data_IF_725064744233
#
_entry.id   IF_725064744233
#
_cell.length_a   1.000
_cell.length_b   1.000
_cell.length_c   1.000
_cell.angle_alpha   90.00
_cell.angle_beta   90.00
_cell.angle_gamma   90.00
#
_symmetry.space_group_name_H-M   'P 1'
#
loop_
_entity.id
_entity.type
_entity.pdbx_description
1 polymer ?
#
# COMPACT_ATOMS: atom_id res chain seq x y z
N UNK A 1 -2.20 27.11 16.86
CA UNK A 1 -3.62 26.73 16.40
C UNK A 1 -3.77 26.65 17.81
N UNK A 2 -4.77 27.40 18.28
CA UNK A 2 -4.99 27.36 19.78
C UNK A 2 -6.35 26.90 19.79
N UNK A 3 -6.16 26.17 21.01
CA UNK A 3 -8.07 25.21 21.49
C UNK A 3 -8.23 25.63 22.37
N UNK A 4 -9.39 26.31 23.04
CA UNK A 4 -10.23 26.87 24.19
C UNK A 4 -11.58 25.88 24.06
N UNK A 5 -11.50 25.33 25.58
CA UNK A 5 -12.70 25.02 26.28
C UNK A 5 -13.22 25.49 27.57
N UNK A 6 -14.12 26.00 27.46
CA UNK A 6 -14.30 26.62 28.86
C UNK A 6 -13.10 28.11 29.31
N UNK A 7 -12.79 27.90 30.38
CA UNK A 7 -11.28 28.42 30.95
C UNK A 7 -10.12 27.48 30.30
N UNK A 8 -10.12 26.66 29.77
CA UNK A 8 -8.77 25.97 29.38
C UNK A 8 -8.92 26.28 28.01
N UNK A 9 -7.01 26.51 28.02
CA UNK A 9 -6.44 26.81 26.86
C UNK A 9 -5.70 25.83 26.53
N UNK A 10 -5.32 24.59 25.12
CA UNK A 10 -4.17 24.60 24.40
C UNK A 10 -3.35 25.11 23.25
N UNK A 11 -1.97 25.32 23.25
CA UNK A 11 -1.52 25.60 21.86
C UNK A 11 -1.13 24.28 21.23
N UNK A 12 -1.29 24.50 20.35
CA UNK A 12 -0.62 23.59 19.41
C UNK A 12 0.22 24.23 18.50
N UNK A 13 1.14 23.79 18.19
CA UNK A 13 2.75 24.62 17.25
C UNK A 13 2.67 23.50 16.11
N UNK A 14 3.22 23.57 15.02
CA UNK A 14 3.76 23.16 13.55
C UNK A 14 2.08 21.82 13.42
N UNK A 15 0.47 22.82 13.24
CA UNK A 15 -0.02 21.91 12.84
C UNK A 15 -0.48 22.74 11.26
N UNK A 16 -0.43 21.53 10.33
CA UNK A 16 -0.92 21.70 8.70
C UNK A 16 -1.75 21.36 8.62
N UNK A 17 -2.91 21.86 7.54
CA UNK A 17 -4.34 21.96 7.25
C UNK A 17 -3.97 21.66 5.57
N UNK A 18 -4.22 20.90 5.13
CA UNK A 18 -4.53 20.62 3.60
C UNK A 18 -4.51 19.19 3.25
N UNK A 19 -4.20 18.47 2.27
CA UNK A 19 -4.70 17.37 1.66
C UNK A 19 -3.89 16.14 2.43
N UNK A 20 -4.25 14.96 2.76
CA UNK A 20 -3.92 13.37 3.13
C UNK A 20 -4.43 12.85 2.56
N UNK A 21 -3.18 11.45 2.47
CA UNK A 21 -3.00 10.14 1.51
C UNK A 21 -2.48 9.27 2.59
N UNK A 22 -3.36 8.53 1.73
CA UNK A 22 -2.58 6.94 2.44
C UNK A 22 -2.00 6.15 1.33
N UNK A 23 -0.72 5.65 1.63
CA UNK A 23 0.30 4.91 0.43
C UNK A 23 0.14 3.52 1.22
N UNK A 24 0.00 2.66 0.54
CA UNK A 24 0.26 1.21 0.74
C UNK A 24 0.59 -0.05 -0.37
N UNK A 25 1.02 -0.92 0.12
CA UNK A 25 1.41 -1.98 -0.95
C UNK A 25 3.17 -2.80 -0.25
N UNK A 26 3.53 -2.74 -1.75
CA UNK A 26 5.26 -3.74 -1.48
C UNK A 26 6.22 -2.56 -1.89
N UNK A 27 7.60 -3.85 -1.68
CA UNK A 27 8.76 -2.97 -1.90
C UNK A 27 8.86 -2.07 -2.70
N UNK A 28 7.95 -2.31 -4.29
CA UNK A 28 7.92 -0.88 -4.95
C UNK A 28 7.26 0.47 -4.51
N UNK A 29 6.52 0.18 -3.48
CA UNK A 29 6.00 1.65 -2.67
C UNK A 29 6.87 1.64 -1.60
N UNK A 30 7.43 0.80 -1.29
CA UNK A 30 8.59 0.93 0.06
C UNK A 30 10.15 1.77 -0.05
N UNK A 31 9.87 1.64 -1.61
CA UNK A 31 11.65 2.05 -2.24
C UNK A 31 12.04 3.58 -1.48
N UNK A 32 13.26 3.12 -1.35
CA UNK A 32 13.53 4.53 -0.50
C UNK A 32 14.02 5.57 -1.56
N UNK A 33 14.04 7.02 -0.87
CA UNK A 33 14.23 8.01 -1.83
C UNK A 33 15.83 8.05 -2.56
N UNK A 34 16.90 7.98 -1.63
CA UNK A 34 17.82 7.22 -1.96
C UNK A 34 18.23 6.57 -2.92
N UNK A 35 17.33 5.57 -3.01
CA UNK A 35 17.33 4.29 -4.15
C UNK A 35 16.91 4.65 -5.50
N UNK A 36 16.56 6.22 -5.74
CA UNK A 36 15.54 6.32 -6.61
C UNK A 36 15.82 7.42 -7.51
N UNK A 37 15.12 7.91 -8.49
CA UNK A 37 15.71 9.00 -9.48
C UNK A 37 14.63 10.27 -8.68
N UNK A 38 14.05 10.65 -7.15
CA UNK A 38 13.55 11.19 -6.55
C UNK A 38 14.53 12.25 -6.06
N UNK A 39 14.19 14.00 -6.23
CA UNK A 39 15.17 14.51 -6.06
C UNK A 39 14.62 14.78 -4.34
N UNK A 40 15.97 15.09 -3.56
CA UNK A 40 15.63 15.11 -2.09
C UNK A 40 15.81 16.87 -2.08
N UNK A 41 14.62 16.78 -1.68
CA UNK A 41 14.47 18.92 -1.49
C UNK A 41 13.41 18.94 -0.23
N UNK A 42 13.73 19.72 0.65
CA UNK A 42 13.64 20.33 2.04
C UNK A 42 12.06 20.86 1.56
N UNK A 43 11.40 20.17 2.35
CA UNK A 43 10.03 21.17 2.38
C UNK A 43 8.96 21.26 3.54
N UNK A 44 8.84 21.79 3.98
CA UNK A 44 8.15 22.11 5.39
C UNK A 44 6.57 22.04 5.30
N UNK A 45 5.99 22.21 4.06
CA UNK A 45 4.29 21.67 3.85
C UNK A 45 4.18 20.30 3.03
N UNK A 46 5.32 19.93 3.06
CA UNK A 46 5.26 17.92 2.72
C UNK A 46 5.60 17.22 4.06
N UNK A 47 4.31 16.90 4.79
CA UNK A 47 4.92 15.69 5.70
C UNK A 47 4.74 14.37 5.32
N UNK A 48 5.51 13.79 5.70
CA UNK A 48 5.06 12.06 5.97
C UNK A 48 5.17 11.39 7.10
N UNK A 49 4.26 10.29 7.61
CA UNK A 49 3.39 9.12 8.86
C UNK A 49 3.99 8.51 8.29
N UNK A 50 4.90 7.37 8.75
CA UNK A 50 5.43 5.98 8.80
C UNK A 50 5.27 4.98 10.34
N UNK A 51 4.12 4.55 10.38
CA UNK A 51 3.73 3.85 11.83
C UNK A 51 4.76 2.73 11.81
N UNK A 52 4.99 2.19 12.84
CA UNK A 52 5.56 1.09 13.12
C UNK A 52 5.10 -0.26 12.42
N UNK A 53 6.42 -1.23 11.13
CA UNK A 53 6.21 -1.85 10.60
C UNK A 53 5.96 -3.36 11.02
N UNK A 54 4.75 -3.36 11.49
CA UNK A 54 4.85 -4.80 12.21
C UNK A 54 3.32 -5.46 11.98
N UNK A 55 3.37 -6.72 11.82
CA UNK A 55 2.18 -7.65 11.37
C UNK A 55 2.28 -8.37 12.78
N UNK A 56 0.41 -7.99 12.78
CA UNK A 56 0.15 -8.44 14.15
C UNK A 56 -1.48 -9.45 14.05
N UNK A 57 -1.75 -10.41 14.44
CA UNK A 57 -2.70 -11.44 14.38
C UNK A 57 -4.15 -10.53 15.01
N UNK A 58 -4.03 -9.64 15.49
CA UNK A 58 -4.75 -9.05 16.15
C UNK A 58 -4.50 -7.69 15.80
N UNK A 59 -6.20 -6.97 15.74
CA UNK A 59 -5.79 -5.19 15.49
C UNK A 59 -5.21 -4.42 16.47
N UNK A 60 -4.22 -4.19 16.30
CA UNK A 60 -3.60 -3.23 17.34
C UNK A 60 -4.44 -1.97 17.12
N UNK A 61 -4.25 -1.31 18.44
CA UNK A 61 -5.00 0.10 18.77
C UNK A 61 -4.12 1.14 18.46
N UNK A 62 -2.78 1.35 18.46
CA UNK A 62 -1.70 2.24 18.00
C UNK A 62 -0.96 2.05 16.95
N UNK A 63 -1.00 3.36 15.84
CA UNK A 63 -0.19 2.81 14.90
C UNK A 63 1.53 3.22 15.25
N UNK A 64 1.81 3.74 15.96
CA UNK A 64 3.14 4.15 16.61
C UNK A 64 3.60 5.26 15.37
N UNK A 65 4.82 5.49 15.89
CA UNK A 65 5.41 7.18 14.28
C UNK A 65 4.92 8.22 14.74
N UNK A 66 5.72 9.15 13.80
CA UNK A 66 5.11 10.68 13.95
C UNK A 66 5.08 11.19 12.83
N UNK A 67 4.30 12.29 12.52
CA UNK A 67 4.69 13.01 11.32
C UNK A 67 6.20 13.74 11.75
N UNK A 68 6.19 14.06 10.33
CA UNK A 68 7.81 14.29 9.96
C UNK A 68 7.65 15.20 8.68
N UNK A 69 8.79 16.25 8.68
CA UNK A 69 8.49 17.24 7.39
C UNK A 69 9.49 16.73 6.76
N UNK A 70 9.38 17.30 5.09
CA UNK A 70 10.31 16.98 4.37
C UNK A 70 11.74 17.76 4.56
N UNK A 71 12.96 17.35 5.23
CA UNK A 71 13.97 17.83 5.36
C UNK A 71 15.12 16.44 5.10
N UNK A 72 16.19 16.68 5.87
CA UNK A 72 17.46 15.58 4.73
C UNK A 72 17.79 14.78 5.95
N UNK A 73 16.47 14.78 7.05
CA UNK A 73 16.86 13.86 7.92
C UNK A 73 15.98 12.59 7.25
N UNK A 74 14.48 12.83 7.30
CA UNK A 74 13.57 12.30 7.04
C UNK A 74 13.40 11.62 5.30
N UNK A 75 13.80 12.57 4.72
CA UNK A 75 13.63 12.27 3.04
C UNK A 75 14.26 11.46 2.43
N UNK A 76 15.34 11.38 2.96
CA UNK A 76 16.00 10.01 2.36
C UNK A 76 15.65 8.49 2.51
N UNK A 77 14.81 8.45 3.88
CA UNK A 77 14.11 7.12 4.55
C UNK A 77 12.87 7.04 3.90
N UNK A 78 12.20 7.74 3.36
CA UNK A 78 10.53 7.64 2.80
C UNK A 78 10.66 7.15 1.63
N UNK A 79 9.39 6.30 1.75
CA UNK A 79 8.87 6.21 -0.14
C UNK A 79 9.17 7.31 -1.36
N UNK A 80 9.52 6.58 -2.22
CA UNK A 80 10.08 7.65 -3.16
C UNK A 80 8.69 8.22 -3.86
N UNK A 81 7.70 6.65 -4.35
CA UNK A 81 6.46 7.35 -4.52
C UNK A 81 5.77 7.87 -3.54
N UNK A 82 5.63 7.83 -2.46
CA UNK A 82 4.76 8.54 -1.86
C UNK A 82 5.13 9.64 -1.54
N UNK A 83 6.68 10.39 -1.44
CA UNK A 83 7.40 11.78 -1.59
C UNK A 83 7.03 12.42 -3.29
N UNK A 84 7.32 11.71 -3.85
CA UNK A 84 7.20 12.38 -5.27
C UNK A 84 6.10 12.54 -5.30
N UNK A 85 4.85 12.04 -5.17
CA UNK A 85 3.21 12.17 -5.17
C UNK A 85 3.12 13.59 -4.52
N UNK A 86 3.56 13.58 -3.27
CA UNK A 86 3.74 14.48 -2.47
C UNK A 86 4.11 16.15 -2.72
N UNK A 87 5.20 15.80 -3.56
CA UNK A 87 5.43 17.02 -4.17
C UNK A 87 4.67 17.86 -5.34
N UNK A 88 4.58 16.50 -6.35
CA UNK A 88 3.55 17.33 -7.33
C UNK A 88 2.01 17.43 -6.93
N UNK A 89 2.09 17.02 -6.10
CA UNK A 89 0.25 17.50 -5.74
C UNK A 89 0.11 18.69 -4.82
N UNK A 90 0.98 18.80 -4.01
CA UNK A 90 1.76 20.19 -3.06
C UNK A 90 1.90 20.99 -4.48
N UNK A 91 2.89 21.13 -5.32
CA UNK A 91 2.62 21.85 -6.59
C UNK A 91 1.86 22.31 -6.87
N UNK A 92 0.35 21.22 -7.54
CA UNK A 92 -0.78 21.44 -8.06
C UNK A 92 -1.79 22.56 -7.40
N UNK A 93 -2.08 22.25 -5.76
CA UNK A 93 -2.78 22.38 -5.26
C UNK A 93 -2.55 23.82 -4.19
N UNK A 94 -0.94 24.23 -3.99
CA UNK A 94 -0.99 24.79 -3.36
C UNK A 94 -0.96 25.23 -2.05
N UNK A 95 -1.11 24.03 -1.46
CA UNK A 95 -1.85 23.53 0.13
C UNK A 95 -0.60 22.58 0.61
N UNK A 96 -0.33 22.50 2.05
CA UNK A 96 0.53 21.25 2.54
C UNK A 96 -0.13 19.80 2.26
N UNK A 97 0.73 19.27 2.05
CA UNK A 97 0.46 17.38 1.77
C UNK A 97 1.42 16.87 2.63
N UNK A 98 0.03 15.68 3.42
CA UNK A 98 0.25 14.78 3.87
C UNK A 98 0.68 13.34 3.20
N UNK A 99 1.30 12.67 3.68
CA UNK A 99 1.10 10.95 3.20
C UNK A 99 1.39 10.00 4.49
N UNK A 100 0.55 9.21 4.78
CA UNK A 100 0.46 8.10 5.63
C UNK A 100 0.98 6.83 4.84
N UNK A 101 2.36 6.45 5.40
CA UNK A 101 2.90 5.18 4.78
C UNK A 101 2.96 4.14 5.32
N UNK A 102 1.99 3.03 4.89
CA UNK A 102 1.86 1.51 5.12
C UNK A 102 2.59 0.47 4.57
N UNK A 103 3.83 0.53 4.21
CA UNK A 103 4.34 -0.36 3.13
C UNK A 103 5.01 -1.78 3.74
N UNK A 104 4.93 -2.54 2.88
CA UNK A 104 6.23 -3.56 3.60
C UNK A 104 6.55 -4.61 2.50
N UNK A 105 8.16 -4.49 2.52
CA UNK A 105 8.41 -5.53 1.49
C UNK A 105 7.80 -7.18 0.98
N UNK A 106 7.85 -7.38 -0.28
CA UNK A 106 7.84 -9.18 -0.34
C UNK A 106 5.69 -9.51 -0.36
N UNK A 107 5.09 -8.11 0.34
CA UNK A 107 3.60 -9.15 0.49
C UNK A 107 2.78 -9.35 -0.06
N UNK A 108 2.21 -10.39 -0.18
CA UNK A 108 1.04 -10.91 -0.97
C UNK A 108 -0.44 -10.17 -0.37
N UNK A 109 -1.78 -9.60 -1.62
CA UNK A 109 -2.59 -9.02 -1.14
C UNK A 109 -3.53 -9.25 -0.15
N UNK A 110 -2.93 -10.56 0.41
CA UNK A 110 -3.83 -11.67 1.31
C UNK A 110 -3.73 -11.13 2.82
N UNK A 111 -2.00 -10.52 2.88
CA UNK A 111 -2.18 -9.50 4.48
C UNK A 111 -2.65 -8.85 4.59
N UNK A 112 -2.79 -7.64 3.33
CA UNK A 112 -3.63 -6.78 3.44
C UNK A 112 -4.72 -6.06 3.93
N UNK A 113 -5.67 -7.31 3.74
CA UNK A 113 -6.87 -7.65 3.76
C UNK A 113 -7.66 -7.70 5.33
N UNK A 114 -8.39 -7.19 5.71
CA UNK A 114 -8.72 -8.05 6.96
C UNK A 114 -9.68 -9.40 7.19
N UNK A 115 -8.81 -10.11 7.65
CA UNK A 115 -8.92 -11.57 7.79
C UNK A 115 -10.49 -12.14 7.56
N UNK A 116 -11.39 -11.26 8.35
CA UNK A 116 -12.74 -11.73 7.96
C UNK A 116 -13.28 -11.83 6.40
N UNK A 117 -12.83 -11.13 5.69
CA UNK A 117 -13.02 -11.40 4.01
C UNK A 117 -12.44 -12.36 3.74
N UNK A 118 -11.45 -13.35 4.62
CA UNK A 118 -11.01 -14.51 3.68
C UNK A 118 -11.61 -15.72 4.26
N UNK A 119 -12.98 -15.47 5.31
CA UNK A 119 -13.24 -16.48 5.75
C UNK A 119 -14.55 -17.02 5.45
N UNK A 120 -14.91 -15.67 5.02
CA UNK A 120 -16.41 -16.03 4.67
C UNK A 120 -17.01 -16.23 2.83
N UNK A 121 -15.92 -15.74 1.64
CA UNK A 121 -15.98 -16.24 0.74
C UNK A 121 -15.12 -17.56 0.11
N UNK A 122 -16.07 -17.67 -0.87
CA UNK A 122 -16.08 -19.13 -1.49
C UNK A 122 -14.21 -19.88 -2.22
N UNK A 123 -14.25 -18.21 -2.95
CA UNK A 123 -12.82 -17.82 -3.33
C UNK A 123 -11.02 -17.66 -2.68
N UNK A 124 -11.86 -17.20 -1.65
CA UNK A 124 -11.36 -16.80 -1.14
C UNK A 124 -10.70 -17.70 0.89
N UNK A 125 -11.56 -18.22 0.89
CA UNK A 125 -11.69 -19.40 2.09
C UNK A 125 -10.47 -20.30 1.84
N UNK A 126 -10.45 -20.98 0.86
CA UNK A 126 -8.66 -21.69 0.68
C UNK A 126 -7.59 -21.09 1.45
N UNK A 127 -7.50 -19.71 1.33
CA UNK A 127 -6.52 -19.14 1.60
C UNK A 127 -6.66 -19.11 3.26
N UNK A 128 -7.44 -18.84 3.74
CA UNK A 128 -7.81 -18.56 5.30
C UNK A 128 -7.32 -20.47 5.75
N UNK A 129 -7.99 -21.38 5.17
CA UNK A 129 -7.89 -22.51 5.66
C UNK A 129 -6.46 -23.39 5.79
N UNK A 130 -5.72 -22.72 4.36
CA UNK A 130 -3.97 -23.34 4.31
C UNK A 130 -3.52 -22.34 5.74
N UNK A 131 -3.73 -21.12 6.02
CA UNK A 131 -3.05 -20.80 7.27
C UNK A 131 -3.41 -21.68 8.42
N UNK A 132 -4.67 -21.65 8.63
CA UNK A 132 -5.19 -22.40 9.58
C UNK A 132 -4.20 -23.99 10.16
N UNK A 133 -4.33 -24.67 8.58
CA UNK A 133 -3.38 -25.46 8.49
C UNK A 133 -2.29 -25.66 8.92
N UNK A 134 -1.24 -24.46 8.54
CA UNK A 134 -0.01 -24.52 8.92
C UNK A 134 0.32 -23.96 10.19
N UNK A 135 -0.55 -23.21 11.04
CA UNK A 135 -0.73 -23.29 12.51
C UNK A 135 -0.97 -24.62 13.44
N UNK A 136 -1.89 -25.03 13.21
CA UNK A 136 -2.07 -26.67 13.28
C UNK A 136 -0.54 -27.30 12.99
N UNK A 137 -0.06 -27.29 12.26
CA UNK A 137 1.55 -27.61 11.81
C UNK A 137 2.14 -27.48 13.12
N UNK A 138 2.32 -25.91 12.92
CA UNK A 138 3.38 -26.02 13.40
C UNK A 138 3.49 -25.72 15.37
N UNK A 139 1.33 -25.99 15.90
CA UNK A 139 1.60 -26.81 17.05
C UNK A 139 1.51 -27.80 17.60
N UNK A 140 1.84 -28.90 16.42
CA UNK A 140 2.46 -29.94 16.24
C UNK A 140 3.62 -30.52 16.25
N UNK A 141 4.22 -29.46 16.38
CA UNK A 141 5.73 -29.46 16.07
C UNK A 141 6.54 -29.80 14.29
N UNK A 142 5.39 -29.95 13.35
CA UNK A 142 5.62 -30.26 12.41
C UNK A 142 6.88 -28.95 11.51
N UNK A 143 7.75 -29.51 10.83
CA UNK A 143 8.54 -28.47 10.16
C UNK A 143 7.21 -27.96 8.91
N UNK A 144 7.17 -27.07 8.54
CA UNK A 144 6.20 -26.02 7.77
C UNK A 144 7.07 -26.27 6.42
N UNK A 145 7.94 -25.99 6.41
CA UNK A 145 9.14 -25.89 5.68
C UNK A 145 9.03 -26.59 4.11
N UNK A 146 8.50 -28.66 4.82
CA UNK A 146 8.63 -29.90 3.81
C UNK A 146 7.64 -29.52 2.82
N UNK A 147 6.53 -29.30 2.90
CA UNK A 147 5.20 -29.23 2.19
C UNK A 147 4.79 -28.01 1.00
N UNK A 148 5.68 -26.67 1.00
CA UNK A 148 5.19 -25.76 -0.05
C UNK A 148 6.20 -24.77 0.16
N UNK A 149 7.59 -25.17 -0.38
CA UNK A 149 8.39 -23.86 -0.69
C UNK A 149 8.00 -22.93 -1.20
N UNK A 150 6.83 -22.28 -1.58
CA UNK A 150 6.31 -21.28 -2.80
C UNK A 150 4.64 -20.98 -1.51
N UNK A 151 4.15 -21.51 -0.94
CA UNK A 151 2.97 -21.23 -0.08
C UNK A 151 3.32 -20.39 1.06
N UNK A 152 2.93 -18.81 0.87
CA UNK A 152 3.66 -17.77 1.68
C UNK A 152 2.51 -17.59 2.62
N UNK A 153 1.57 -18.35 2.80
CA UNK A 153 0.04 -18.29 3.39
C UNK A 153 0.48 -19.12 5.16
N UNK A 154 1.51 -18.56 5.52
CA UNK A 154 2.45 -19.27 6.58
C UNK A 154 2.30 -18.31 8.03
N UNK A 155 1.97 -18.75 8.95
CA UNK A 155 1.83 -18.05 10.29
C UNK A 155 3.40 -17.86 10.97
N UNK A 156 3.53 -16.27 11.31
CA UNK A 156 4.70 -15.98 11.71
C UNK A 156 5.54 -15.18 10.38
N UNK A 157 5.15 -15.83 9.88
CA UNK A 157 5.71 -14.99 7.98
C UNK A 157 4.85 -13.63 7.60
N UNK A 158 6.02 -12.69 7.10
CA UNK A 158 5.17 -11.78 6.20
C UNK A 158 4.31 -11.70 5.86
N UNK A 159 3.58 -13.06 5.05
CA UNK A 159 2.63 -12.79 4.26
C UNK A 159 0.84 -13.02 5.16
N UNK A 160 1.18 -13.61 6.17
CA UNK A 160 0.20 -14.04 7.25
C UNK A 160 -1.13 -13.47 6.68
N UNK A 161 -2.19 -13.96 5.98
CA UNK A 161 -3.45 -13.47 6.02
C UNK A 161 -3.79 -12.23 7.08
N UNK A 162 -3.90 -11.38 6.57
CA UNK A 162 -4.72 -10.25 7.72
C UNK A 162 -3.92 -9.72 8.88
N UNK A 163 -2.42 -10.11 8.57
CA UNK A 163 -1.55 -9.50 9.61
C UNK A 163 -1.20 -8.21 9.45
N UNK A 164 -0.94 -7.58 8.17
CA UNK A 164 -0.63 -6.61 8.10
C UNK A 164 -1.45 -5.20 8.16
N UNK A 165 -3.07 -5.90 7.86
CA UNK A 165 -3.79 -5.11 7.82
C UNK A 165 -4.10 -4.69 9.45
N UNK A 166 -3.91 -5.70 9.95
CA UNK A 166 -4.12 -5.40 11.66
C UNK A 166 -3.01 -4.77 12.59
N UNK A 167 -1.81 -4.63 11.81
CA UNK A 167 -0.43 -4.56 12.18
C UNK A 167 -0.21 -2.83 11.63
N UNK A 168 -0.81 -2.15 10.56
CA UNK A 168 -0.40 -1.15 9.65
C UNK A 168 -2.01 -0.41 9.30
N UNK A 169 -2.67 -1.05 9.35
CA UNK A 169 -4.10 -0.19 8.15
C UNK A 169 -4.91 -0.30 9.47
N UNK A 170 -5.15 -1.23 10.11
CA UNK A 170 -5.97 -1.09 11.49
C UNK A 170 -6.31 -0.28 12.02
N UNK A 171 -5.10 0.29 13.02
CA UNK A 171 -4.46 1.68 13.77
C UNK A 171 -4.73 2.68 13.06
N UNK A 172 -4.91 3.02 11.64
CA UNK A 172 -5.12 4.44 11.04
C UNK A 172 -6.11 4.90 10.96
N UNK A 173 -7.75 3.64 10.91
CA UNK A 173 -8.93 4.20 10.71
C UNK A 173 -9.48 4.34 11.90
N UNK A 174 -10.21 5.78 11.35
CA UNK A 174 -10.96 6.39 10.48
C UNK A 174 -9.97 7.58 9.93
N UNK A 175 -8.63 7.54 10.28
CA UNK A 175 -7.59 8.56 9.58
C UNK A 175 -8.62 9.65 8.80
N UNK A 176 -8.80 10.85 8.82
CA UNK A 176 -9.08 11.41 7.80
C UNK A 176 -8.46 11.51 6.21
N UNK A 177 -8.58 10.73 5.49
CA UNK A 177 -7.89 10.92 4.16
C UNK A 177 -8.78 11.06 2.88
N UNK A 178 -8.16 11.47 1.94
CA UNK A 178 -8.24 12.54 0.93
C UNK A 178 -8.48 11.31 -0.49
N UNK A 179 -7.82 9.94 -0.12
CA UNK A 179 -7.51 8.72 -1.45
C UNK A 179 -6.62 8.05 -0.76
N UNK A 180 -6.52 6.66 -1.30
CA UNK A 180 -5.42 5.50 -1.21
C UNK A 180 -4.47 5.55 -2.40
N UNK A 181 -3.23 5.06 -2.53
CA UNK A 181 -2.10 4.81 -3.06
C UNK A 181 -2.09 3.44 -3.16
N UNK A 182 -1.63 2.97 -3.98
CA UNK A 182 -1.63 1.37 -3.84
C UNK A 182 -0.66 0.78 -4.85
N UNK A 183 0.26 -0.04 -4.47
CA UNK A 183 1.22 -0.84 -5.35
C UNK A 183 1.61 -1.41 -4.76
N UNK A 184 0.82 -3.27 -5.25
CA UNK A 184 1.31 -4.17 -4.85
C UNK A 184 1.01 -5.08 -6.20
N UNK A 185 1.44 -6.54 -5.89
CA UNK A 185 1.46 -7.04 -6.97
C UNK A 185 1.99 -8.56 -7.49
N UNK A 186 3.61 -7.95 -7.14
CA UNK A 186 4.49 -9.17 -7.19
C UNK A 186 4.34 -10.22 -6.55
N UNK A 187 4.14 -10.32 -5.57
CA UNK A 187 4.22 -11.68 -4.62
C UNK A 187 2.69 -12.06 -4.92
N UNK A 188 2.27 -11.32 -5.82
CA UNK A 188 0.57 -12.07 -6.02
C UNK A 188 1.00 -12.41 -7.48
N UNK A 189 1.76 -12.33 -8.05
CA UNK A 189 1.82 -12.22 -9.62
C UNK A 189 1.52 -13.86 -10.27
N UNK A 190 1.89 -14.79 -9.89
CA UNK A 190 1.69 -16.69 -10.02
C UNK A 190 0.17 -16.38 -9.71
N UNK A 191 -0.43 -16.18 -8.97
CA UNK A 191 -1.65 -15.85 -8.84
C UNK A 191 -2.76 -15.00 -8.92
N UNK A 192 -2.28 -14.86 -10.40
CA UNK A 192 -3.34 -13.46 -10.88
C UNK A 192 -4.69 -13.91 -11.04
N UNK A 193 -4.79 -14.75 -11.24
CA UNK A 193 -6.61 -15.12 -11.22
C UNK A 193 -7.51 -14.58 -9.69
N UNK A 194 -6.72 -15.55 -8.79
CA UNK A 194 -7.05 -15.11 -6.93
C UNK A 194 -6.88 -13.33 -6.95
N UNK A 195 -5.51 -12.70 -7.18
CA UNK A 195 -5.53 -11.49 -7.01
C UNK A 195 -6.36 -10.70 -7.77
N UNK A 196 -7.45 -11.16 -8.93
CA UNK A 196 -8.63 -10.22 -9.67
C UNK A 196 -10.00 -10.46 -9.05
N UNK A 197 -10.32 -11.46 -7.90
CA UNK A 197 -10.90 -11.78 -6.86
C UNK A 197 -10.91 -10.52 -5.98
N UNK A 198 -9.46 -10.74 -4.68
CA UNK A 198 -9.20 -10.16 -4.11
C UNK A 198 -9.33 -8.42 -4.23
N UNK A 199 -8.24 -8.11 -5.37
CA UNK A 199 -8.13 -6.43 -5.57
C UNK A 199 -9.72 -5.40 -5.46
N UNK A 200 -10.50 -6.17 -5.87
CA UNK A 200 -12.26 -5.77 -5.93
C UNK A 200 -12.40 -5.36 -4.06
N UNK A 201 -12.06 -6.80 -3.46
CA UNK A 201 -13.09 -6.71 -2.24
C UNK A 201 -11.91 -6.15 -0.80
N UNK A 202 -10.49 -5.87 -1.54
CA UNK A 202 -10.08 -4.97 -1.44
C UNK A 202 -9.90 -3.72 -1.01
N UNK A 203 -10.59 -3.23 -2.64
CA UNK A 203 -11.01 -1.80 -2.56
C UNK A 203 -11.82 -1.39 -1.80
N UNK A 204 -12.89 -2.30 -1.64
CA UNK A 204 -14.66 -2.01 -1.20
C UNK A 204 -14.19 -2.39 0.26
N UNK A 205 -13.59 -3.38 1.62
CA UNK A 205 -13.56 -3.35 2.40
C UNK A 205 -12.78 -2.14 3.56
N UNK A 206 -12.04 -1.80 2.47
CA UNK A 206 -11.04 -0.70 2.83
C UNK A 206 -12.41 1.03 3.02
N UNK A 207 -13.34 0.68 1.83
CA UNK A 207 -13.48 2.17 1.44
C UNK A 207 -14.85 1.94 3.11
N UNK A 208 -15.47 1.00 2.77
CA UNK A 208 -16.47 0.63 4.25
C UNK A 208 -15.85 0.88 5.32
N UNK A 209 -14.45 0.25 5.59
CA UNK A 209 -13.92 0.67 6.64
C UNK A 209 -13.67 2.19 7.53
N UNK A 210 -13.07 3.03 6.36
CA UNK A 210 -12.93 4.00 6.34
C UNK A 210 -14.24 5.13 5.95
N UNK A 211 -15.50 4.62 6.11
CA UNK A 211 -16.96 5.29 5.81
C UNK A 211 -17.00 6.31 4.81
N UNK A 212 -16.29 5.56 3.72
CA UNK A 212 -15.87 6.41 2.37
C UNK A 212 -15.96 5.43 1.46
N UNK A 213 -17.69 5.16 0.50
CA UNK A 213 -17.67 4.66 -0.62
C UNK A 213 -17.16 4.92 -1.70
N UNK A 214 -17.07 5.93 -2.03
CA UNK A 214 -16.47 6.92 -2.98
C UNK A 214 -14.73 7.27 -2.90
N UNK A 215 -14.42 6.53 -1.78
CA UNK A 215 -12.78 6.63 -1.57
C UNK A 215 -11.77 6.59 -2.72
N UNK A 216 -11.09 7.43 -3.27
CA UNK A 216 -10.55 7.78 -4.38
C UNK A 216 -9.20 6.57 -3.87
N UNK A 217 -9.28 5.26 -5.19
CA UNK A 217 -8.00 4.47 -4.92
C UNK A 217 -7.57 4.22 -6.13
N UNK A 218 -6.20 5.24 -5.93
CA UNK A 218 -5.27 4.80 -7.20
C UNK A 218 -4.22 3.70 -6.67
N UNK A 219 -3.75 2.95 -7.89
CA UNK A 219 -2.78 2.28 -7.75
C UNK A 219 -1.88 2.34 -9.23
N UNK A 220 -1.01 1.31 -9.04
CA UNK A 220 0.34 1.25 -9.75
C UNK A 220 0.10 0.00 -10.78
N UNK A 221 -0.13 -0.16 -11.80
CA UNK A 221 0.51 -1.09 -12.69
C UNK A 221 1.60 -2.07 -12.53
N UNK A 222 2.00 -2.84 -12.80
CA UNK A 222 2.90 -3.49 -12.23
C UNK A 222 4.49 -3.26 -13.62
N UNK A 223 5.41 -2.38 -13.08
CA UNK A 223 6.42 -1.97 -14.08
C UNK A 223 7.12 -3.47 -14.73
N UNK A 224 7.89 -2.68 -16.33
CA UNK A 224 8.09 -4.01 -17.80
C UNK A 224 8.94 -4.98 -16.64
N UNK A 225 8.85 -5.74 -15.51
CA UNK A 225 10.00 -6.55 -15.23
C UNK A 225 9.14 -8.28 -16.51
N UNK A 226 9.92 -9.37 -16.53
CA UNK A 226 9.71 -10.01 -17.28
C UNK A 226 8.88 -11.81 -16.52
N UNK A 227 9.36 -11.27 -15.05
CA UNK A 227 8.95 -12.55 -13.99
C UNK A 227 9.95 -13.70 -13.86
N UNK A 228 10.69 -13.78 -15.00
CA UNK A 228 12.04 -15.00 -14.53
C UNK A 228 12.55 -15.40 -13.40
N UNK A 229 12.94 -15.01 -13.02
CA UNK A 229 13.91 -14.40 -11.67
C UNK A 229 12.79 -14.35 -10.37
N UNK A 230 11.27 -14.43 -10.96
CA UNK A 230 10.33 -14.93 -9.50
C UNK A 230 10.14 -16.07 -9.13
N UNK A 231 11.10 -17.26 -10.09
CA UNK A 231 10.76 -18.68 -9.30
C UNK A 231 8.90 -18.94 -10.11
N UNK A 232 8.75 -17.83 -10.97
CA UNK A 232 7.18 -18.32 -11.30
C UNK A 232 7.35 -19.48 -12.04
N UNK A 233 6.67 -20.69 -12.19
CA UNK A 233 6.57 -22.15 -13.10
C UNK A 233 5.04 -21.66 -14.06
N UNK A 234 4.53 -20.21 -14.55
CA UNK A 234 3.18 -19.76 -14.96
C UNK A 234 4.05 -18.86 -16.21
N UNK A 235 4.22 -19.74 -17.53
CA UNK A 235 4.33 -18.45 -18.34
C UNK A 235 3.19 -17.50 -18.32
N UNK A 236 4.04 -16.19 -18.23
CA UNK A 236 2.80 -15.26 -18.86
C UNK A 236 2.23 -14.55 -17.07
N UNK A 237 2.83 -15.52 -16.51
CA UNK A 237 2.15 -14.57 -14.82
C UNK A 237 2.48 -13.23 -14.57
N UNK A 238 3.24 -12.72 -15.25
CA UNK A 238 3.20 -10.49 -15.22
C UNK A 238 1.92 -10.00 -16.06
N UNK A 239 2.19 -10.32 -17.29
CA UNK A 239 1.00 -9.92 -18.30
C UNK A 239 -0.01 -10.20 -17.44
N UNK A 240 -0.32 -11.36 -17.20
CA UNK A 240 -1.73 -11.89 -16.88
C UNK A 240 -1.87 -10.65 -15.28
N UNK A 241 -1.44 -10.61 -14.21
CA UNK A 241 -1.59 -9.52 -13.37
C UNK A 241 -1.80 -8.23 -13.52
N UNK A 242 -0.81 -7.74 -14.90
CA UNK A 242 -1.29 -6.58 -14.99
C UNK A 242 -2.64 -6.18 -15.82
N UNK A 243 -2.84 -7.00 -16.82
CA UNK A 243 -4.45 -7.27 -16.85
C UNK A 243 -5.70 -6.92 -15.74
N UNK A 244 -5.57 -7.87 -15.12
CA UNK A 244 -5.96 -7.93 -13.97
C UNK A 244 -6.38 -6.83 -13.20
N UNK A 245 -4.84 -6.36 -12.45
CA UNK A 245 -5.42 -5.01 -12.09
C UNK A 245 -5.72 -3.41 -13.33
N UNK A 246 -5.76 -3.53 -14.74
CA UNK A 246 -6.35 -3.10 -15.54
C UNK A 246 -8.24 -3.38 -15.08
N UNK A 247 -8.19 -4.39 -15.20
CA UNK A 247 -9.62 -4.53 -15.02
C UNK A 247 -10.16 -4.29 -13.66
N UNK A 248 -9.64 -3.81 -13.09
CA UNK A 248 -9.87 -3.32 -11.73
C UNK A 248 -10.82 -1.90 -11.96
N UNK A 249 -10.34 -1.01 -13.19
CA UNK A 249 -10.62 0.06 -13.77
C UNK A 249 -12.36 -0.18 -14.32
N UNK A 250 -12.57 -1.30 -14.50
CA UNK A 250 -14.34 -1.56 -15.11
C UNK A 250 -14.99 -2.44 -14.07
N UNK A 251 -14.73 -2.45 -12.95
CA UNK A 251 -15.46 -2.84 -11.76
C UNK A 251 -15.97 -1.98 -10.60
N UNK A 252 -14.81 -0.87 -10.54
CA UNK A 252 -15.23 -0.03 -9.52
C UNK A 252 -14.53 1.26 -9.56
N UNK A 253 -15.66 2.39 -9.41
CA UNK A 253 -15.88 3.98 -9.72
C UNK A 253 -14.71 4.33 -8.85
N UNK A 254 -14.67 5.66 -8.77
CA UNK A 254 -13.40 6.34 -8.10
C UNK A 254 -12.16 5.67 -8.02
N UNK A 255 -11.95 4.67 -9.00
CA UNK A 255 -10.18 4.33 -9.05
C UNK A 255 -9.34 4.85 -9.84
N UNK A 256 -8.16 4.41 -10.01
CA UNK A 256 -7.64 5.38 -11.36
C UNK A 256 -6.32 4.63 -11.13
N UNK A 257 -5.81 4.34 -12.14
CA UNK A 257 -4.41 3.42 -12.43
C UNK A 257 -3.29 3.85 -13.36
N UNK A 258 -1.88 4.07 -12.71
CA UNK A 258 -0.58 4.12 -13.63
C UNK A 258 -0.07 3.30 -14.27
N UNK A 259 -0.26 3.69 -15.54
CA UNK A 259 1.13 2.63 -16.38
C UNK A 259 2.08 2.68 -15.99
N UNK A 260 3.03 1.58 -15.45
CA UNK A 260 4.40 1.84 -15.13
C UNK A 260 5.32 0.94 -16.04
N UNK A 261 4.72 0.53 -16.90
CA UNK A 261 5.00 -0.83 -17.52
C UNK A 261 6.29 -0.68 -18.84
N UNK A 262 6.83 1.01 -19.34
CA UNK A 262 7.45 1.33 -20.10
C UNK A 262 8.37 1.91 -19.01
N UNK A 263 8.14 2.20 -17.62
CA UNK A 263 9.55 2.77 -16.52
C UNK A 263 10.38 1.42 -16.23
N UNK A 264 9.98 0.10 -16.13
CA UNK A 264 10.35 -0.76 -15.74
C UNK A 264 11.60 -1.67 -16.75
N UNK A 265 12.34 -2.62 -16.05
CA UNK A 265 13.40 -3.35 -17.00
C UNK A 265 13.02 -4.73 -17.12
N UNK A 266 13.27 -5.60 -17.46
CA UNK A 266 12.42 -7.22 -18.04
C UNK A 266 13.67 -7.99 -16.71
N UNK A 267 14.28 -7.46 -16.37
CA UNK A 267 15.76 -7.83 -15.41
C UNK A 267 15.54 -7.15 -14.45
N UNK A 268 14.94 -6.15 -13.89
CA UNK A 268 14.61 -4.81 -12.58
C UNK A 268 13.25 -5.49 -11.93
N UNK A 269 13.27 -5.77 -11.03
CA UNK A 269 11.63 -5.99 -10.29
C UNK A 269 11.46 -4.73 -9.73
N UNK A 270 12.54 -3.76 -9.40
CA UNK A 270 13.00 -2.55 -8.56
C UNK A 270 13.19 -1.55 -9.33
N UNK A 271 12.01 -1.32 -9.96
CA UNK A 271 12.84 -0.16 -11.23
C UNK A 271 12.98 1.27 -10.53
N UNK A 272 14.06 1.91 -10.66
CA UNK A 272 14.42 3.40 -9.68
C UNK A 272 13.66 4.37 -10.10
N UNK A 273 12.84 4.39 -11.72
CA UNK A 273 11.73 5.95 -12.14
C UNK A 273 10.75 6.13 -11.18
N UNK A 274 10.67 6.32 -10.04
CA UNK A 274 9.56 6.41 -8.99
C UNK A 274 9.45 7.99 -8.85
N UNK A 275 10.17 8.77 -9.18
CA UNK A 275 9.36 10.26 -10.00
C UNK A 275 7.73 10.17 -10.51
N UNK A 276 8.61 9.44 -11.59
CA UNK A 276 7.45 9.67 -12.88
C UNK A 276 6.70 8.71 -12.35
N UNK A 277 6.58 7.71 -11.38
CA UNK A 277 5.06 6.99 -11.20
C UNK A 277 4.62 7.96 -10.40
N UNK A 278 5.04 8.47 -8.63
CA UNK A 278 4.31 9.39 -7.97
C UNK A 278 3.88 10.48 -8.71
N UNK A 279 4.30 11.30 -9.98
CA UNK A 279 4.08 12.85 -10.39
C UNK A 279 2.61 12.24 -11.45
N UNK A 280 2.19 10.61 -12.02
CA UNK A 280 1.37 10.24 -12.46
C UNK A 280 0.03 9.79 -11.85
N UNK A 281 0.64 9.11 -10.57
CA UNK A 281 -0.63 9.52 -9.65
C UNK A 281 -1.33 10.40 -9.04
N UNK A 282 -0.64 11.84 -8.61
CA UNK A 282 -0.72 13.02 -8.87
C UNK A 282 -1.57 13.60 -9.59
N UNK A 283 -1.58 13.53 -10.84
CA UNK A 283 -2.03 13.58 -12.46
C UNK A 283 -3.32 13.09 -12.60
N UNK A 284 -3.86 12.02 -12.15
CA UNK A 284 -5.40 11.11 -11.79
C UNK A 284 -6.16 12.16 -11.30
N UNK A 285 -5.80 12.85 -10.03
CA UNK A 285 -6.48 13.73 -9.35
C UNK A 285 -6.86 15.23 -10.22
N UNK A 286 -5.80 15.63 -10.62
CA UNK A 286 -6.22 16.76 -11.87
C UNK A 286 -7.30 16.59 -12.69
N UNK A 287 -7.46 15.66 -13.54
CA UNK A 287 -8.25 15.41 -14.51
C UNK A 287 -9.26 15.33 -14.17
N UNK A 288 -9.76 15.28 -12.88
CA UNK A 288 -11.15 15.09 -12.01
C UNK A 288 -11.75 16.48 -11.31
N UNK A 289 -10.71 17.17 -11.22
CA UNK A 289 -11.40 18.49 -10.56
C UNK A 289 -10.93 19.56 -11.93
N UNK A 290 -12.09 19.75 -12.27
CA UNK A 290 -12.58 20.84 -13.28
C UNK A 290 -12.37 22.39 -12.06
N UNK A 291 -11.59 22.87 -12.36
CA UNK A 291 -11.95 24.36 -11.75
C UNK A 291 -12.40 24.93 -12.36
#
# INVERSE_FOLDING_TARGET
MRVVSGKDTATLRDVAVGEVWFASGQSNMEMKVWESNVPMVSDPDIRLFVPFQWSSQEPVFTAGGRWQKADSEGVPRWSAVSYAFAQELKERLGVPVGVIGAYFGGTAIESWMPRSELVEDPVTKPIHDRFVQSIHQLENGLPVEERFPWCWDVAGQRHTPGDLFNGMVAPLIPYGISGILWYQGESSASKARQYGHLFPMLVDSWRERWGDPDLKFYFVQLAGYDGRESGSEIESAWPHLRDVQRRLLDRRENTGMVVAFHLGDSLNIHPPYKKEVGARLANLLARRVRL
#
